data_IF_210615915113
#
_entry.id   IF_210615915113
#
_cell.length_a   1.000
_cell.length_b   1.000
_cell.length_c   1.000
_cell.angle_alpha   90.00
_cell.angle_beta   90.00
_cell.angle_gamma   90.00
#
_symmetry.space_group_name_H-M   'P 1'
#
loop_
_entity.id
_entity.type
_entity.pdbx_description
1 polymer ?
#
# COMPACT_ATOMS: atom_id res chain seq x y z
N UNK A 1 4.99 7.38 -20.04
CA UNK A 1 6.01 6.34 -19.68
C UNK A 1 5.99 5.54 -19.88
N UNK A 2 7.61 5.02 -19.45
CA UNK A 2 8.49 4.20 -20.38
C UNK A 2 7.95 2.78 -20.84
N UNK A 3 7.68 2.42 -22.10
CA UNK A 3 6.99 1.10 -22.05
C UNK A 3 8.24 -0.32 -21.84
N UNK A 4 7.86 -0.62 -20.87
CA UNK A 4 8.17 -2.07 -19.83
C UNK A 4 7.75 -2.74 -20.97
N UNK A 5 8.82 -3.86 -21.57
CA UNK A 5 8.47 -4.71 -22.37
C UNK A 5 7.44 -5.88 -21.49
N UNK A 6 6.26 -6.18 -22.11
CA UNK A 6 5.03 -6.88 -21.64
C UNK A 6 5.37 -7.88 -20.32
N UNK A 7 6.31 -8.60 -21.00
CA UNK A 7 6.86 -9.68 -20.05
C UNK A 7 7.02 -9.06 -18.56
N UNK A 8 7.89 -7.99 -18.32
CA UNK A 8 8.30 -7.39 -17.29
C UNK A 8 6.77 -6.72 -16.31
N UNK A 9 6.05 -6.73 -17.43
CA UNK A 9 4.56 -5.71 -16.46
C UNK A 9 4.20 -6.86 -16.09
N UNK A 10 4.13 -7.93 -16.41
CA UNK A 10 3.06 -9.08 -15.57
C UNK A 10 3.90 -9.75 -14.82
N UNK A 11 5.05 -9.09 -14.02
CA UNK A 11 5.76 -9.27 -12.65
C UNK A 11 6.04 -8.27 -12.08
N UNK A 12 5.63 -6.96 -12.61
CA UNK A 12 5.52 -6.09 -11.61
C UNK A 12 4.41 -5.26 -11.36
N UNK A 13 3.59 -5.51 -12.20
CA UNK A 13 2.13 -5.40 -12.21
C UNK A 13 1.19 -6.53 -11.47
N UNK A 14 0.96 -6.84 -10.29
CA UNK A 14 0.85 -8.34 -9.70
C UNK A 14 -0.84 -8.46 -10.10
N UNK A 15 -1.84 -6.98 -10.30
CA UNK A 15 -3.01 -7.20 -11.01
C UNK A 15 -3.68 -5.96 -11.79
N UNK A 16 -4.62 -6.52 -12.09
CA UNK A 16 -5.24 -5.15 -12.91
C UNK A 16 -5.79 -3.68 -11.73
N UNK A 17 -6.11 -2.56 -11.85
CA UNK A 17 -6.41 -1.99 -11.34
C UNK A 17 -7.51 -2.29 -10.62
N UNK A 18 -7.41 -1.72 -9.04
CA UNK A 18 -8.43 -2.14 -8.36
C UNK A 18 -9.51 -1.03 -7.79
N UNK A 19 -10.40 -0.97 -8.07
CA UNK A 19 -11.58 -0.31 -7.70
C UNK A 19 -11.42 0.80 -6.42
N UNK A 20 -11.74 1.74 -6.45
CA UNK A 20 -11.23 2.66 -4.91
C UNK A 20 -11.67 4.24 -5.17
N UNK A 21 -13.20 4.22 -4.14
CA UNK A 21 -13.36 5.79 -4.18
C UNK A 21 -11.93 7.12 -3.89
N UNK A 22 -13.15 8.47 -3.61
CA UNK A 22 -12.10 9.78 -3.68
C UNK A 22 -11.74 10.39 -5.07
N UNK A 23 -11.76 11.39 -5.04
CA UNK A 23 -10.89 12.19 -5.79
C UNK A 23 -9.68 13.32 -5.48
N UNK A 24 -9.35 14.22 -6.23
CA UNK A 24 -8.43 15.22 -6.04
C UNK A 24 -8.83 16.12 -4.61
N UNK A 25 -10.11 16.06 -4.50
CA UNK A 25 -10.77 17.16 -3.92
C UNK A 25 -11.46 16.33 -2.40
N UNK A 26 -11.29 15.22 -2.44
CA UNK A 26 -11.51 14.56 -1.07
C UNK A 26 -10.71 14.24 -0.23
N UNK A 27 -11.22 14.08 1.27
CA UNK A 27 -10.06 13.69 1.98
C UNK A 27 -9.30 12.39 2.03
N UNK A 28 -10.01 11.42 0.93
CA UNK A 28 -9.67 10.06 0.63
C UNK A 28 -8.96 10.67 -0.99
N UNK A 29 -7.83 11.29 -0.94
CA UNK A 29 -7.05 11.98 -1.80
C UNK A 29 -6.74 11.05 -3.29
N UNK A 30 -7.76 10.55 -4.03
CA UNK A 30 -7.39 9.94 -4.60
C UNK A 30 -7.60 10.55 -6.57
N UNK A 31 -6.50 11.23 -6.99
CA UNK A 31 -6.34 12.01 -8.19
C UNK A 31 -6.45 10.67 -9.20
N UNK A 32 -7.31 10.88 -10.47
CA UNK A 32 -7.06 10.13 -11.49
C UNK A 32 -7.15 10.87 -12.89
N UNK A 33 -6.54 9.83 -13.81
CA UNK A 33 -6.42 10.48 -15.15
C UNK A 33 -8.06 10.76 -15.56
N UNK A 34 -8.36 11.49 -17.11
CA UNK A 34 -9.60 11.48 -17.92
C UNK A 34 -10.37 10.21 -18.01
N UNK A 35 -9.52 8.74 -17.99
CA UNK A 35 -10.16 7.91 -18.39
C UNK A 35 -10.68 7.07 -16.49
N UNK A 36 -10.42 7.96 -15.73
CA UNK A 36 -10.87 7.23 -13.87
C UNK A 36 -9.82 6.26 -13.69
N UNK A 37 -8.86 6.20 -13.95
CA UNK A 37 -7.43 5.89 -13.32
C UNK A 37 -6.79 6.23 -12.56
N UNK A 38 -7.27 5.83 -11.15
CA UNK A 38 -6.62 7.05 -10.20
C UNK A 38 -4.53 5.98 -10.33
N UNK A 39 -4.07 7.80 -10.40
CA UNK A 39 -2.74 7.13 -10.74
C UNK A 39 -1.79 8.24 -9.11
N UNK A 40 -2.39 8.83 -8.09
CA UNK A 40 -1.99 9.49 -7.01
C UNK A 40 -3.07 8.90 -5.86
N UNK A 41 -2.10 8.81 -4.85
CA UNK A 41 -2.97 8.70 -3.61
C UNK A 41 -1.74 8.53 -2.05
N UNK A 42 -2.72 8.17 -0.96
CA UNK A 42 -1.64 8.14 -0.02
C UNK A 42 -0.69 6.96 0.10
N UNK A 43 0.73 7.39 0.25
CA UNK A 43 1.90 6.09 0.06
C UNK A 43 1.55 5.45 1.46
N UNK A 44 0.89 5.82 2.45
CA UNK A 44 1.02 5.47 3.81
C UNK A 44 0.00 6.37 4.23
N UNK A 45 -0.69 5.67 5.34
CA UNK A 45 -1.64 6.10 6.23
C UNK A 45 -1.44 5.98 7.65
N UNK A 46 -1.38 6.59 8.59
CA UNK A 46 -1.07 5.83 9.71
C UNK A 46 -2.18 6.77 10.77
N UNK A 47 -2.37 6.03 11.72
CA UNK A 47 -2.93 6.56 13.63
C UNK A 47 -2.14 5.88 14.91
N UNK A 48 -1.77 6.82 15.51
CA UNK A 48 -0.82 6.74 16.56
C UNK A 48 -2.17 7.05 17.78
N UNK A 49 -2.11 6.17 18.87
CA UNK A 49 -2.83 6.66 20.03
C UNK A 49 -1.77 7.12 21.25
N UNK A 50 -1.50 8.59 21.24
CA UNK A 50 -0.59 9.21 22.24
C UNK A 50 -0.36 8.66 23.56
N UNK A 51 -1.34 8.16 24.22
CA UNK A 51 -1.35 7.40 25.67
C UNK A 51 -1.28 5.68 25.19
N UNK A 52 -1.02 5.38 24.30
CA UNK A 52 -0.07 3.80 23.68
C UNK A 52 1.01 4.04 22.42
N UNK A 53 1.77 4.50 22.80
CA UNK A 53 2.56 5.30 21.75
C UNK A 53 3.56 3.71 21.41
N UNK A 54 3.21 2.84 21.94
CA UNK A 54 4.04 1.05 21.61
C UNK A 54 3.71 0.76 20.86
N UNK A 55 1.85 0.70 20.11
CA UNK A 55 1.03 0.71 19.35
C UNK A 55 1.04 1.25 18.12
N UNK A 56 1.63 1.52 17.09
CA UNK A 56 1.19 1.86 15.69
C UNK A 56 -0.20 1.48 14.77
N UNK A 57 -1.01 1.81 14.53
CA UNK A 57 -1.66 1.26 13.20
C UNK A 57 -1.23 2.16 11.90
N UNK A 58 -0.60 0.95 10.71
CA UNK A 58 -0.43 1.67 9.41
C UNK A 58 -0.80 0.59 8.37
N UNK A 59 -0.60 1.65 6.91
CA UNK A 59 -0.86 0.79 5.82
C UNK A 59 -0.13 1.58 4.66
N UNK A 60 0.20 0.76 4.00
CA UNK A 60 0.57 1.25 2.56
C UNK A 60 0.62 0.66 0.90
N UNK A 61 -0.04 1.05 0.37
CA UNK A 61 -0.11 0.25 -0.95
C UNK A 61 1.37 0.89 -1.81
N UNK A 62 1.51 -0.61 -2.17
CA UNK A 62 0.91 -2.05 -1.98
C UNK A 62 1.15 -3.11 -1.47
N UNK A 63 2.32 -3.01 -0.81
CA UNK A 63 3.08 -3.50 0.15
C UNK A 63 4.24 -3.19 0.82
N UNK A 64 4.99 -3.75 1.70
CA UNK A 64 6.15 -3.05 2.50
C UNK A 64 7.38 -4.07 2.17
N UNK A 65 7.08 -4.39 0.71
CA UNK A 65 8.95 -4.97 0.05
C UNK A 65 8.64 -4.49 -1.27
N UNK A 66 10.24 -4.29 -1.86
CA UNK A 66 10.12 -3.40 -2.95
C UNK A 66 10.51 -4.59 -4.55
N UNK A 67 10.54 -5.86 -3.59
CA UNK A 67 11.36 -6.80 -4.63
C UNK A 67 9.77 -7.87 -5.25
N UNK A 68 9.55 -8.24 -6.35
CA UNK A 68 8.15 -8.76 -6.75
C UNK A 68 8.01 -10.10 -6.12
N UNK A 69 8.94 -10.93 -5.95
CA UNK A 69 9.22 -12.13 -5.00
C UNK A 69 8.85 -12.20 -3.91
N UNK A 70 8.77 -11.00 -3.09
CA UNK A 70 8.63 -11.04 -1.70
C UNK A 70 7.27 -11.50 -1.35
N UNK A 71 6.48 -11.92 -0.79
CA UNK A 71 5.42 -11.96 -0.16
C UNK A 71 4.62 -10.93 0.05
N UNK A 72 5.53 -9.77 0.39
CA UNK A 72 5.27 -8.48 1.21
C UNK A 72 4.81 -7.37 0.14
N UNK A 73 5.40 -8.14 -1.26
CA UNK A 73 5.50 -6.83 -2.30
C UNK A 73 4.02 -5.93 -2.67
N UNK A 74 3.01 -6.87 -2.42
CA UNK A 74 1.17 -6.70 -2.69
C UNK A 74 0.78 -7.14 -2.09
N UNK A 75 0.60 -7.24 -0.69
CA UNK A 75 -0.25 -8.13 0.49
C UNK A 75 -1.28 -6.75 0.77
N UNK A 76 -0.75 -5.43 0.56
CA UNK A 76 -1.70 -4.58 1.52
C UNK A 76 -2.76 -3.72 0.31
N UNK A 77 -2.92 -3.92 -0.73
CA UNK A 77 -3.51 -3.44 -1.66
C UNK A 77 -4.75 -3.44 -1.43
N UNK A 78 -5.42 -4.79 -1.24
CA UNK A 78 -7.00 -4.63 -0.50
C UNK A 78 -7.45 -4.21 0.71
N UNK A 79 -6.20 -4.54 1.42
CA UNK A 79 -6.75 -3.00 2.91
C UNK A 79 -6.08 -1.60 3.08
N UNK A 80 -5.83 -1.69 1.80
CA UNK A 80 -5.40 -0.13 1.32
C UNK A 80 -6.75 0.47 0.59
N UNK A 81 -7.64 -0.05 0.11
CA UNK A 81 -8.91 0.31 -0.63
C UNK A 81 -9.39 0.08 -0.21
N UNK A 82 -9.99 -0.40 1.52
CA UNK A 82 -10.76 -0.89 2.10
C UNK A 82 -10.30 0.22 3.92
N UNK A 83 -9.27 0.48 3.63
CA UNK A 83 -8.85 0.98 4.83
C UNK A 83 -8.64 0.24 6.01
N UNK A 84 -8.41 -0.56 5.96
CA UNK A 84 -7.82 -1.74 7.10
C UNK A 84 -6.77 -1.64 7.46
N UNK A 85 -5.89 -1.26 8.83
CA UNK A 85 -4.80 -0.90 9.17
C UNK A 85 -3.95 -2.19 9.60
N UNK A 86 -3.16 -2.36 9.59
CA UNK A 86 -1.78 -3.12 10.39
C UNK A 86 -1.42 -2.93 11.71
N UNK A 87 -1.35 -3.34 12.89
CA UNK A 87 -0.61 -3.16 13.70
C UNK A 87 0.97 -3.18 13.68
N UNK A 88 1.60 -2.55 14.25
CA UNK A 88 3.07 -2.35 14.71
C UNK A 88 3.12 -2.57 15.78
N UNK A 89 4.52 -2.77 16.41
CA UNK A 89 4.75 -2.69 18.10
C UNK A 89 6.06 -1.89 17.55
N UNK A 90 6.50 -0.92 18.92
CA UNK A 90 7.45 -0.44 19.34
C UNK A 90 8.28 -1.42 20.32
N UNK A 91 9.50 -2.52 20.21
CA UNK A 91 9.90 -2.85 21.11
C UNK A 91 11.08 -3.79 20.48
N UNK A 92 11.83 -5.04 21.34
CA UNK A 92 12.75 -5.76 20.76
C UNK A 92 12.03 -6.98 20.32
N UNK A 93 12.34 -7.01 19.32
CA UNK A 93 11.24 -8.30 18.26
C UNK A 93 12.47 -9.28 19.08
N UNK A 94 11.77 -10.75 19.12
CA UNK A 94 12.93 -11.89 19.68
C UNK A 94 12.85 -12.42 18.36
N UNK A 95 13.02 -12.48 17.71
CA UNK A 95 13.15 -13.50 16.09
C UNK A 95 11.95 -13.11 15.12
N UNK A 96 12.64 -12.64 14.22
CA UNK A 96 12.11 -12.05 12.66
C UNK A 96 12.33 -13.27 11.96
N UNK A 97 11.27 -13.40 10.53
CA UNK A 97 11.42 -13.87 9.52
C UNK A 97 12.02 -13.55 9.03
N UNK A 98 13.65 -14.04 8.20
CA UNK A 98 14.71 -13.93 7.76
C UNK A 98 13.83 -14.39 6.08
N UNK A 99 12.80 -13.37 5.54
CA UNK A 99 12.72 -14.16 4.29
C UNK A 99 13.22 -12.70 3.25
#
# INVERSE_FOLDING_TARGET
MSSSFPVLQFFFNREKPVSVGGSQVTVQAASFTDEGIVSHGASWRFVIDVNDIKHGYHIVGPGQAGHFRSRWYHDQIDDWVKGTYHVTTLGKVEGGDIL
#
